data_IF_821032034115
#
_entry.id   IF_821032034115
#
_cell.length_a   1.000
_cell.length_b   1.000
_cell.length_c   1.000
_cell.angle_alpha   90.00
_cell.angle_beta   90.00
_cell.angle_gamma   90.00
#
_symmetry.space_group_name_H-M   'P 1'
#
loop_
_entity.id
_entity.type
_entity.pdbx_description
1 polymer ?
#
# COMPACT_ATOMS: atom_id res chain seq x y z
N UNK A 1 -22.31 45.85 -33.46
CA UNK A 1 -22.19 45.75 -34.26
C UNK A 1 -21.84 47.20 -34.65
N UNK A 2 -20.56 47.85 -35.15
CA UNK A 2 -19.31 47.42 -35.91
C UNK A 2 -18.38 47.67 -35.30
N UNK A 3 -17.22 46.74 -35.33
CA UNK A 3 -15.97 47.14 -36.73
C UNK A 3 -15.40 48.07 -36.33
N UNK A 4 -13.61 48.66 -36.56
CA UNK A 4 -12.63 47.65 -36.59
C UNK A 4 -11.50 48.22 -35.91
N UNK A 5 -10.45 47.47 -35.92
CA UNK A 5 -9.31 48.29 -35.71
C UNK A 5 -8.72 48.83 -37.06
N UNK A 6 -8.00 49.90 -36.79
CA UNK A 6 -6.62 49.71 -37.56
C UNK A 6 -5.60 50.61 -36.75
N UNK A 7 -4.65 50.89 -36.35
CA UNK A 7 -3.72 50.67 -36.46
C UNK A 7 -2.64 51.80 -36.91
N UNK A 8 -1.48 52.05 -36.21
CA UNK A 8 -0.67 53.62 -36.29
C UNK A 8 0.14 53.51 -34.98
N UNK A 9 1.11 52.87 -34.49
CA UNK A 9 2.31 52.69 -35.05
C UNK A 9 3.33 53.97 -34.79
N UNK A 10 4.59 53.63 -34.24
CA UNK A 10 5.74 53.73 -34.14
C UNK A 10 5.64 55.48 -33.31
N UNK A 11 6.31 55.77 -32.13
CA UNK A 11 8.12 55.67 -32.73
C UNK A 11 8.76 55.80 -30.94
N UNK A 12 10.09 55.05 -30.82
CA UNK A 12 11.33 55.30 -30.42
C UNK A 12 11.67 55.70 -28.66
N UNK A 13 11.67 54.84 -28.17
CA UNK A 13 12.95 54.05 -27.40
C UNK A 13 13.51 55.60 -26.61
N UNK A 14 14.43 55.14 -25.39
CA UNK A 14 15.40 56.28 -24.63
C UNK A 14 16.17 54.78 -24.24
N UNK A 15 17.58 55.19 -24.10
CA UNK A 15 18.24 54.38 -23.48
C UNK A 15 17.94 53.72 -21.96
N UNK A 16 19.05 52.82 -21.67
CA UNK A 16 19.64 52.07 -21.57
C UNK A 16 21.35 52.94 -20.60
N UNK A 17 20.44 52.14 -19.11
CA UNK A 17 21.52 52.24 -18.00
C UNK A 17 22.54 50.94 -17.80
N UNK A 18 23.14 50.88 -17.98
CA UNK A 18 24.54 49.58 -18.14
C UNK A 18 24.11 49.25 -16.42
N UNK A 19 23.74 48.18 -15.76
CA UNK A 19 24.30 47.61 -14.67
C UNK A 19 25.23 46.31 -15.02
N UNK A 20 26.34 45.95 -14.95
CA UNK A 20 27.21 44.95 -15.38
C UNK A 20 26.37 43.62 -14.23
N UNK A 21 25.96 42.77 -15.57
CA UNK A 21 25.61 41.35 -15.31
C UNK A 21 26.46 40.58 -14.39
N UNK A 22 26.19 40.40 -13.27
CA UNK A 22 27.17 39.58 -12.06
C UNK A 22 26.75 38.26 -12.69
N UNK A 23 27.94 37.52 -13.05
CA UNK A 23 27.33 35.94 -13.15
C UNK A 23 26.95 35.70 -11.65
N UNK A 24 26.02 34.67 -11.29
CA UNK A 24 25.69 33.91 -10.27
C UNK A 24 26.36 33.29 -10.22
N UNK A 25 26.72 32.92 -8.70
CA UNK A 25 27.82 31.98 -8.84
C UNK A 25 27.09 30.81 -9.19
N UNK A 26 27.46 29.48 -9.70
CA UNK A 26 27.07 28.21 -9.60
C UNK A 26 27.36 27.44 -8.70
N UNK A 27 26.36 27.63 -7.96
CA UNK A 27 26.73 27.30 -6.74
C UNK A 27 26.90 25.17 -6.78
N UNK A 28 28.00 24.74 -6.53
CA UNK A 28 27.92 22.77 -7.17
C UNK A 28 26.61 22.34 -6.02
N UNK A 29 26.12 22.69 -5.14
CA UNK A 29 24.70 22.62 -4.61
C UNK A 29 23.63 22.47 -5.34
N UNK A 30 23.43 22.86 -6.56
CA UNK A 30 22.03 22.28 -7.60
C UNK A 30 22.15 21.39 -7.74
N UNK A 31 23.14 20.77 -7.77
CA UNK A 31 23.25 19.22 -8.80
C UNK A 31 23.34 18.62 -6.95
N UNK A 32 23.76 18.88 -5.88
CA UNK A 32 23.63 17.75 -4.67
C UNK A 32 22.02 18.06 -4.07
N UNK A 33 21.32 18.75 -4.12
CA UNK A 33 19.95 19.05 -3.74
C UNK A 33 19.13 18.30 -4.36
N UNK A 34 19.01 18.17 -5.59
CA UNK A 34 18.95 17.32 -7.12
C UNK A 34 18.64 15.82 -6.35
N UNK A 35 20.38 15.60 -6.16
CA UNK A 35 20.75 14.66 -5.65
C UNK A 35 20.23 13.83 -4.38
N UNK A 36 19.91 14.95 -3.79
CA UNK A 36 19.69 14.51 -2.43
C UNK A 36 18.26 14.51 -2.70
N UNK A 37 17.03 14.70 -3.19
CA UNK A 37 16.08 14.88 -3.16
C UNK A 37 15.52 13.64 -4.42
N UNK A 38 16.58 13.08 -5.22
CA UNK A 38 16.01 11.78 -5.86
C UNK A 38 16.44 10.33 -5.55
N UNK A 39 17.72 10.87 -3.77
CA UNK A 39 17.94 9.59 -3.37
C UNK A 39 16.86 9.70 -1.86
N UNK A 40 16.25 10.87 -2.15
CA UNK A 40 15.38 11.20 -0.57
C UNK A 40 13.51 10.37 -1.34
N UNK A 41 13.56 10.84 -2.72
CA UNK A 41 12.67 9.68 -3.19
C UNK A 41 12.54 8.46 -3.73
N UNK A 42 13.87 8.20 -3.65
CA UNK A 42 13.80 6.49 -4.41
C UNK A 42 14.13 5.66 -2.57
N UNK A 43 14.21 6.32 -1.38
CA UNK A 43 14.21 5.48 -0.21
C UNK A 43 12.76 5.71 0.27
N UNK A 44 11.64 6.93 -0.06
CA UNK A 44 10.42 7.03 0.52
C UNK A 44 9.53 6.25 -0.42
N UNK A 45 9.82 6.06 -1.87
CA UNK A 45 9.07 5.24 -2.74
C UNK A 45 9.53 3.81 -2.45
N UNK A 46 10.47 2.97 -1.40
CA UNK A 46 10.85 2.03 -1.35
C UNK A 46 10.23 1.21 -0.13
N UNK A 47 9.55 2.40 0.81
CA UNK A 47 8.88 2.08 1.78
C UNK A 47 7.60 1.73 1.65
N UNK A 48 7.24 2.08 1.00
CA UNK A 48 5.80 1.76 0.52
C UNK A 48 5.30 0.23 -0.67
N UNK A 49 6.68 -0.51 -0.80
CA UNK A 49 6.37 -1.64 -1.43
C UNK A 49 7.07 -2.33 -0.48
N UNK A 50 6.59 -2.45 0.67
CA UNK A 50 7.27 -3.78 1.80
C UNK A 50 6.32 -4.73 1.37
N UNK A 51 6.96 -5.93 0.57
CA UNK A 51 6.20 -6.97 0.22
C UNK A 51 5.79 -7.12 1.27
N UNK A 52 4.83 -7.30 1.77
CA UNK A 52 4.07 -8.21 3.13
C UNK A 52 4.95 -9.79 3.19
N UNK A 53 5.71 -9.53 4.33
CA UNK A 53 6.73 -10.91 4.02
C UNK A 53 5.38 -12.15 3.73
N UNK A 54 5.31 -13.10 3.29
CA UNK A 54 4.27 -13.98 2.73
C UNK A 54 4.26 -14.75 4.13
N UNK A 55 3.16 -14.41 4.74
CA UNK A 55 2.69 -14.94 5.99
C UNK A 55 2.22 -16.38 5.85
N UNK A 56 2.36 -16.84 4.54
CA UNK A 56 2.84 -18.80 4.12
C UNK A 56 4.17 -19.20 4.67
N UNK A 57 4.67 -18.61 4.85
CA UNK A 57 6.09 -18.82 5.67
C UNK A 57 6.00 -19.69 6.92
N UNK A 58 5.24 -18.94 8.15
CA UNK A 58 4.92 -19.23 9.34
C UNK A 58 3.66 -19.67 10.22
N UNK A 59 2.91 -20.23 9.22
CA UNK A 59 1.12 -20.46 9.83
C UNK A 59 1.82 -22.18 9.96
N UNK A 60 2.15 -22.58 11.21
CA UNK A 60 2.20 -24.04 11.24
C UNK A 60 0.50 -24.61 11.18
N UNK A 61 0.20 -25.80 10.60
CA UNK A 61 -0.85 -26.03 11.20
C UNK A 61 -1.11 -26.67 12.48
N UNK A 62 -2.42 -26.48 13.13
CA UNK A 62 -2.54 -26.05 14.84
C UNK A 62 -2.68 -27.27 15.46
N UNK A 63 -0.99 -28.26 14.61
CA UNK A 63 -0.73 -29.48 15.82
C UNK A 63 0.50 -29.37 16.16
N UNK A 64 1.23 -28.28 15.94
CA UNK A 64 2.54 -27.76 16.34
C UNK A 64 3.18 -26.83 16.21
N UNK A 65 2.74 -25.95 17.62
CA UNK A 65 3.50 -24.76 17.87
C UNK A 65 3.92 -25.06 19.48
N UNK A 66 4.83 -25.50 20.24
CA UNK A 66 4.65 -25.49 21.36
C UNK A 66 4.70 -23.61 21.93
N UNK A 67 3.20 -23.48 22.00
CA UNK A 67 2.78 -21.79 22.99
C UNK A 67 3.40 -21.95 24.04
N UNK A 68 4.20 -21.36 24.38
CA UNK A 68 4.33 -21.18 25.66
C UNK A 68 3.12 -20.26 26.27
N UNK A 69 2.16 -20.69 26.65
CA UNK A 69 0.94 -19.91 27.65
C UNK A 69 0.98 -19.07 28.64
N UNK A 70 1.11 -18.03 28.69
CA UNK A 70 1.84 -17.32 29.68
C UNK A 70 0.52 -17.94 31.25
N UNK A 71 0.80 -18.40 32.62
CA UNK A 71 -0.23 -17.95 33.65
C UNK A 71 -0.35 -17.29 34.06
N UNK A 72 -1.90 -16.84 32.90
CA UNK A 72 -2.52 -15.79 33.46
C UNK A 72 -3.16 -15.87 35.02
N UNK A 73 -3.25 -17.00 35.48
CA UNK A 73 -3.59 -16.93 36.75
C UNK A 73 -2.45 -16.46 38.03
N UNK A 74 -1.48 -16.38 37.72
CA UNK A 74 -0.39 -15.65 38.72
C UNK A 74 -0.78 -14.48 38.88
N UNK A 75 -1.26 -13.58 37.59
CA UNK A 75 -1.32 -12.13 37.47
C UNK A 75 -2.41 -11.60 38.06
N UNK A 76 -2.17 -10.96 39.25
CA UNK A 76 -3.27 -10.49 40.17
C UNK A 76 -3.92 -9.26 39.48
N UNK A 77 -3.33 -8.46 38.89
CA UNK A 77 -4.32 -7.00 38.40
C UNK A 77 -4.76 -6.99 37.14
N UNK A 78 -6.11 -6.61 37.02
CA UNK A 78 -6.91 -7.08 35.61
C UNK A 78 -6.11 -6.12 34.66
N UNK A 79 -5.43 -5.06 34.55
CA UNK A 79 -5.03 -4.50 33.70
C UNK A 79 -4.02 -4.85 33.05
N UNK A 80 -2.71 -5.61 34.24
CA UNK A 80 -1.80 -6.00 33.43
C UNK A 80 -2.33 -7.95 32.49
N UNK A 81 -3.27 -8.00 33.39
CA UNK A 81 -3.40 -9.53 32.89
C UNK A 81 -3.98 -9.39 31.28
N UNK A 82 -4.79 -8.16 31.29
CA UNK A 82 -5.61 -7.88 29.76
C UNK A 82 -4.71 -7.76 29.19
N UNK A 83 -3.55 -7.02 29.55
CA UNK A 83 -2.20 -6.28 28.59
C UNK A 83 -1.81 -7.88 27.94
N UNK A 84 -1.20 -8.62 28.39
CA UNK A 84 -0.91 -9.97 28.50
C UNK A 84 -1.08 -10.71 27.69
N UNK A 85 -2.53 -10.68 27.85
CA UNK A 85 -3.37 -11.42 27.47
C UNK A 85 -4.24 -11.29 26.10
N UNK A 86 -3.98 -9.71 25.55
CA UNK A 86 -4.23 -9.29 24.32
C UNK A 86 -2.65 -9.51 23.59
N UNK A 87 -1.48 -9.41 24.40
CA UNK A 87 -0.28 -9.17 23.65
C UNK A 87 0.07 -10.57 23.11
N UNK A 88 -0.52 -11.75 24.11
CA UNK A 88 -0.32 -13.46 22.95
C UNK A 88 -0.98 -13.32 22.06
N UNK A 89 -2.54 -12.91 22.49
CA UNK A 89 -3.44 -13.17 20.69
C UNK A 89 -3.32 -12.74 19.77
N UNK A 90 -2.21 -11.09 20.10
CA UNK A 90 -2.14 -10.59 18.36
C UNK A 90 -1.47 -10.97 17.63
N UNK A 91 -0.46 -11.74 17.61
CA UNK A 91 -0.26 -12.52 16.24
C UNK A 91 -0.56 -13.82 15.90
N UNK A 92 -1.94 -14.32 16.56
CA UNK A 92 -2.67 -15.17 16.04
C UNK A 92 -3.75 -14.22 15.32
N UNK A 93 -4.53 -13.01 15.77
CA UNK A 93 -5.34 -12.19 15.26
C UNK A 93 -4.56 -11.91 13.63
N UNK A 94 -3.38 -11.32 13.78
CA UNK A 94 -2.89 -10.27 12.98
C UNK A 94 -2.73 -11.72 11.70
N UNK A 95 -2.10 -13.19 12.03
CA UNK A 95 -2.47 -14.19 11.27
C UNK A 95 -3.16 -14.64 10.75
N UNK A 96 -4.44 -14.75 11.06
CA UNK A 96 -5.89 -14.41 10.74
C UNK A 96 -6.32 -13.50 9.76
N UNK A 97 -5.92 -12.09 9.43
CA UNK A 97 -6.55 -11.05 9.26
C UNK A 97 -5.71 -11.09 8.01
N UNK A 98 -4.33 -11.69 8.07
CA UNK A 98 -3.67 -12.23 6.89
C UNK A 98 -3.77 -13.17 5.94
N UNK A 99 -4.47 -14.20 6.26
CA UNK A 99 -5.09 -15.12 5.82
C UNK A 99 -6.46 -14.81 4.94
N UNK A 100 -7.13 -13.98 5.79
CA UNK A 100 -8.21 -13.21 5.22
C UNK A 100 -8.08 -12.99 3.84
N UNK A 101 -6.76 -12.02 4.24
CA UNK A 101 -6.57 -10.56 3.34
C UNK A 101 -6.14 -11.40 1.81
N UNK A 102 -5.41 -13.01 1.95
CA UNK A 102 -5.09 -13.47 0.60
C UNK A 102 -6.05 -14.13 0.08
N UNK A 103 -7.37 -14.77 0.56
CA UNK A 103 -8.73 -14.89 0.49
C UNK A 103 -9.56 -14.24 -0.67
N UNK A 104 -9.43 -13.31 0.07
CA UNK A 104 -10.10 -11.77 -0.50
C UNK A 104 -9.42 -11.43 -2.10
N UNK A 105 -8.06 -11.10 -1.71
CA UNK A 105 -7.06 -11.01 -3.47
C UNK A 105 -7.59 -12.72 -4.27
N UNK A 106 -7.42 -13.31 -3.91
CA UNK A 106 -7.62 -14.62 -4.59
C UNK A 106 -9.33 -14.55 -5.11
N UNK A 107 -10.05 -13.75 -4.09
CA UNK A 107 -11.36 -13.97 -4.66
C UNK A 107 -11.63 -12.59 -6.45
N UNK A 108 -10.95 -11.98 -5.22
CA UNK A 108 -10.92 -10.53 -6.48
C UNK A 108 -10.43 -11.03 -8.00
N UNK A 109 -9.10 -11.59 -7.98
CA UNK A 109 -8.48 -12.16 -9.10
C UNK A 109 -9.57 -13.05 -9.79
N UNK A 110 -10.32 -13.78 -9.13
CA UNK A 110 -11.66 -14.69 -9.98
C UNK A 110 -12.52 -13.25 -10.37
N UNK A 111 -13.15 -12.73 -9.93
CA UNK A 111 -14.55 -11.72 -10.22
C UNK A 111 -13.55 -10.82 -11.52
N UNK A 112 -12.46 -10.48 -11.74
CA UNK A 112 -11.70 -9.73 -12.57
C UNK A 112 -11.71 -10.50 -13.79
N UNK A 113 -11.35 -11.70 -13.56
CA UNK A 113 -11.31 -12.87 -14.63
C UNK A 113 -12.75 -13.14 -15.15
N UNK A 114 -13.70 -13.64 -14.53
CA UNK A 114 -14.70 -13.36 -14.98
C UNK A 114 -15.68 -12.35 -15.57
N UNK A 115 -15.32 -10.82 -15.72
CA UNK A 115 -15.78 -10.04 -16.39
C UNK A 115 -14.56 -10.12 -17.68
N UNK A 116 -13.90 -10.70 -18.37
CA UNK A 116 -12.87 -11.06 -19.10
C UNK A 116 -13.77 -12.23 -19.84
N UNK A 117 -13.71 -13.42 -19.43
CA UNK A 117 -13.82 -14.70 -19.10
C UNK A 117 -14.99 -15.46 -18.84
N UNK A 118 -16.16 -16.37 -18.80
CA UNK A 118 -17.14 -16.69 -18.05
C UNK A 118 -16.34 -17.97 -17.80
N UNK A 119 -15.22 -18.41 -17.33
CA UNK A 119 -14.68 -19.69 -17.16
C UNK A 119 -13.91 -19.70 -16.46
N UNK A 120 -14.03 -20.10 -15.02
CA UNK A 120 -13.71 -21.28 -14.27
C UNK A 120 -12.39 -21.77 -14.14
N UNK A 121 -11.52 -22.26 -13.62
CA UNK A 121 -9.99 -23.60 -13.88
C UNK A 121 -11.20 -24.21 -12.67
N UNK A 122 -10.27 -25.25 -12.80
CA UNK A 122 -11.15 -26.52 -11.78
C UNK A 122 -10.71 -25.95 -10.13
N UNK A 123 -8.93 -25.13 -10.17
CA UNK A 123 -8.49 -24.92 -8.48
C UNK A 123 -9.63 -23.42 -8.06
N UNK A 124 -10.02 -22.87 -9.00
CA UNK A 124 -10.74 -21.16 -8.46
C UNK A 124 -12.33 -22.39 -8.58
N UNK A 125 -12.68 -23.48 -9.25
CA UNK A 125 -14.12 -23.65 -8.03
C UNK A 125 -13.92 -24.75 -7.23
N UNK A 126 -12.56 -25.30 -6.64
CA UNK A 126 -12.17 -25.79 -5.35
C UNK A 126 -11.75 -24.58 -4.47
N UNK A 127 -11.32 -23.62 -4.50
CA UNK A 127 -11.24 -22.87 -3.49
C UNK A 127 -12.28 -22.15 -3.25
N UNK A 128 -13.56 -21.71 -4.29
CA UNK A 128 -14.69 -21.21 -3.76
C UNK A 128 -15.78 -21.98 -3.12
N UNK A 129 -15.49 -23.25 -3.33
CA UNK A 129 -16.08 -24.49 -2.76
C UNK A 129 -15.72 -24.31 -1.11
N UNK A 130 -14.50 -24.47 -1.03
CA UNK A 130 -13.38 -24.62 0.09
C UNK A 130 -14.19 -23.41 0.82
N UNK A 131 -13.82 -22.41 0.39
CA UNK A 131 -14.35 -21.20 1.22
C UNK A 131 -15.84 -20.78 1.42
N UNK A 132 -16.68 -21.13 0.98
CA UNK A 132 -18.16 -21.40 0.93
C UNK A 132 -18.51 -22.18 2.26
N UNK A 133 -17.88 -23.74 2.36
CA UNK A 133 -17.44 -24.69 3.24
C UNK A 133 -17.29 -23.68 4.65
N UNK A 134 -15.94 -23.12 4.45
CA UNK A 134 -15.39 -22.52 5.75
C UNK A 134 -16.40 -21.26 6.37
N UNK A 135 -16.94 -20.74 5.32
CA UNK A 135 -17.73 -19.22 5.77
C UNK A 135 -19.09 -19.82 6.01
N UNK A 136 -19.55 -21.21 5.95
CA UNK A 136 -21.09 -21.31 5.67
C UNK A 136 -21.70 -20.85 5.29
N UNK A 137 -21.73 -20.50 3.50
CA UNK A 137 -22.56 -19.79 2.44
C UNK A 137 -23.32 -21.21 2.30
N UNK A 138 -24.04 -21.09 2.36
CA UNK A 138 -25.78 -22.21 1.26
C UNK A 138 -25.51 -21.52 0.10
N UNK A 139 -24.91 -22.40 -0.75
CA UNK A 139 -25.07 -22.18 -2.21
C UNK A 139 -26.46 -22.73 -2.82
N UNK A 140 -27.33 -21.78 -2.68
CA UNK A 140 -29.13 -21.74 -3.66
C UNK A 140 -28.33 -22.10 -5.05
N UNK A 141 -28.68 -23.77 -5.42
CA UNK A 141 -28.60 -23.70 -6.71
C UNK A 141 -29.56 -22.96 -7.42
N UNK A 142 -28.69 -21.65 -7.90
CA UNK A 142 -28.92 -20.56 -9.22
C UNK A 142 -28.73 -21.46 -10.13
#
# INVERSE_FOLDING_TARGET
MLRDELMGEADRTVEHDCMPDVPAPESPYRAKLVFALLLAGMFGGAFFISPSQPFLERMPRGDALPVDIPDFAEIVDVEEKKQEFFSFLQPFVDAQNSRIQQQREQLLAIVNKLERSPQLSRQEQTLLHTLSVDYGLETDNV
#
